data_IF_242059161886
#
_entry.id   IF_242059161886
#
_cell.length_a   1.000
_cell.length_b   1.000
_cell.length_c   1.000
_cell.angle_alpha   90.00
_cell.angle_beta   90.00
_cell.angle_gamma   90.00
#
_symmetry.space_group_name_H-M   'P 1'
#
loop_
_entity.id
_entity.type
_entity.pdbx_description
1 polymer ?
#
# COMPACT_ATOMS: atom_id res chain seq x y z
N UNK A 1 22.45 -40.02 -15.56
CA UNK A 1 21.54 -39.65 -15.01
C UNK A 1 21.37 -37.67 -14.93
N UNK A 2 21.01 -37.29 -15.55
CA UNK A 2 20.46 -35.69 -15.04
C UNK A 2 19.20 -35.44 -14.63
N UNK A 3 19.11 -34.71 -13.45
CA UNK A 3 18.03 -34.92 -12.91
C UNK A 3 17.26 -34.02 -13.33
N UNK A 4 16.29 -33.78 -13.86
CA UNK A 4 15.43 -32.64 -14.72
C UNK A 4 15.17 -31.52 -13.25
N UNK A 5 14.92 -30.21 -14.06
CA UNK A 5 15.22 -29.13 -13.32
C UNK A 5 14.27 -28.70 -12.74
N UNK A 6 14.34 -28.56 -11.01
CA UNK A 6 13.88 -28.01 -10.11
C UNK A 6 11.92 -27.13 -10.24
N UNK A 7 11.37 -27.80 -10.43
CA UNK A 7 10.22 -27.29 -10.32
C UNK A 7 9.45 -26.58 -8.77
N UNK A 8 9.07 -24.79 -9.71
CA UNK A 8 9.14 -24.08 -8.86
C UNK A 8 7.20 -23.61 -8.73
N UNK A 9 6.45 -24.01 -7.71
CA UNK A 9 5.13 -23.86 -7.88
C UNK A 9 5.12 -22.48 -7.10
N UNK A 10 4.70 -21.61 -7.56
CA UNK A 10 3.95 -20.27 -6.69
C UNK A 10 3.42 -20.91 -5.69
N UNK A 11 3.71 -20.30 -4.28
CA UNK A 11 2.91 -20.38 -3.20
C UNK A 11 1.89 -19.13 -2.69
N UNK A 12 0.48 -19.34 -2.57
CA UNK A 12 -0.35 -18.43 -2.45
C UNK A 12 -0.31 -17.82 -0.71
N UNK A 13 0.00 -16.18 -0.29
CA UNK A 13 0.39 -15.80 0.68
C UNK A 13 -1.04 -15.16 0.80
N UNK A 14 -1.25 -15.44 2.24
CA UNK A 14 -2.31 -15.10 2.82
C UNK A 14 -2.17 -13.69 4.19
N UNK A 15 -3.01 -13.08 4.30
CA UNK A 15 -2.76 -11.76 4.93
C UNK A 15 -4.07 -11.60 5.64
N UNK A 16 -4.20 -11.16 7.21
CA UNK A 16 -4.76 -11.01 7.68
C UNK A 16 -5.28 -9.17 8.10
N UNK A 17 -6.55 -8.93 7.40
CA UNK A 17 -7.05 -7.40 7.37
C UNK A 17 -8.25 -7.08 8.64
N UNK A 18 -9.16 -7.23 8.38
CA UNK A 18 -10.25 -7.25 9.46
C UNK A 18 -10.92 -8.30 9.90
N UNK A 19 -9.81 -9.48 10.45
CA UNK A 19 -10.57 -10.56 11.26
C UNK A 19 -10.65 -11.88 10.67
N UNK A 20 -10.56 -11.77 8.78
CA UNK A 20 -10.43 -12.89 8.45
C UNK A 20 -8.94 -13.11 7.22
N UNK A 21 -8.74 -13.71 6.42
CA UNK A 21 -7.44 -13.88 5.73
C UNK A 21 -7.98 -13.30 4.31
N UNK A 22 -7.17 -12.78 3.47
CA UNK A 22 -7.64 -12.56 2.02
C UNK A 22 -5.69 -12.44 1.40
N UNK A 23 -5.55 -13.07 -0.42
CA UNK A 23 -4.77 -13.22 -0.63
C UNK A 23 -4.15 -12.24 -1.26
N UNK A 24 -2.88 -11.71 -0.73
CA UNK A 24 -1.81 -10.55 -0.87
C UNK A 24 -1.77 -10.19 -2.13
N UNK A 25 -2.04 -11.54 -3.59
CA UNK A 25 -1.71 -10.84 -4.47
C UNK A 25 -3.56 -10.34 -5.32
N UNK A 26 -4.11 -10.06 -4.57
CA UNK A 26 -5.72 -9.44 -4.96
C UNK A 26 -5.68 -7.89 -3.94
N UNK A 27 -4.61 -7.36 -3.10
CA UNK A 27 -4.47 -6.29 -3.34
C UNK A 27 -4.64 -5.05 -4.03
N UNK A 28 -5.50 -4.38 -3.87
CA UNK A 28 -5.22 -3.00 -4.88
C UNK A 28 -4.10 -1.88 -4.12
N UNK A 29 -3.92 -0.81 -4.62
CA UNK A 29 -2.78 -0.04 -4.61
C UNK A 29 -3.21 1.18 -3.28
N UNK A 30 -4.69 0.95 -2.62
CA UNK A 30 -5.16 1.57 -1.62
C UNK A 30 -4.24 0.78 -0.37
N UNK A 31 -4.59 -0.67 -0.42
CA UNK A 31 -4.46 -1.50 0.59
C UNK A 31 -3.15 -1.56 0.61
N UNK A 32 -2.09 -1.93 -0.35
CA UNK A 32 -0.63 -1.96 0.01
C UNK A 32 -0.20 -0.42 1.02
N UNK A 33 -0.90 0.47 0.70
CA UNK A 33 -0.30 1.57 1.15
C UNK A 33 -0.66 1.77 2.65
N UNK A 34 -2.09 1.28 2.79
CA UNK A 34 -2.65 1.23 4.26
C UNK A 34 -1.75 0.33 5.10
N UNK A 35 -1.18 -0.77 4.37
CA UNK A 35 0.06 -1.75 5.15
C UNK A 35 0.93 -1.67 5.50
N UNK A 36 1.80 -0.66 4.19
CA UNK A 36 2.93 -0.01 4.62
C UNK A 36 2.76 0.81 6.04
N UNK A 37 2.09 1.60 6.28
CA UNK A 37 1.55 2.46 7.23
C UNK A 37 1.31 1.95 8.62
N UNK A 38 1.32 0.83 8.47
CA UNK A 38 0.89 -0.35 10.11
C UNK A 38 2.19 -0.01 10.85
N UNK A 39 1.94 0.12 11.96
CA UNK A 39 3.06 -0.08 12.93
C UNK A 39 3.38 -1.53 13.27
N UNK A 40 4.54 -2.07 13.46
CA UNK A 40 5.16 -3.79 13.87
C UNK A 40 5.13 -3.40 15.39
N UNK A 41 4.81 -4.39 15.95
CA UNK A 41 5.12 -4.70 17.83
C UNK A 41 6.79 -4.88 17.70
N UNK A 42 7.31 -4.52 18.39
CA UNK A 42 8.86 -5.28 18.96
C UNK A 42 8.66 -5.35 20.17
N UNK A 43 9.06 -7.17 20.20
CA UNK A 43 9.53 -8.11 21.33
C UNK A 43 10.40 -7.56 21.97
N UNK A 44 11.31 -6.73 21.51
CA UNK A 44 12.60 -6.08 22.44
C UNK A 44 12.28 -5.00 23.20
N UNK A 45 11.66 -4.17 22.34
CA UNK A 45 11.25 -3.36 23.30
C UNK A 45 10.49 -3.06 25.25
N UNK A 46 11.04 -2.98 25.77
CA UNK A 46 10.18 -3.30 27.11
C UNK A 46 9.65 -1.98 26.99
N UNK A 47 8.43 -1.41 27.49
CA UNK A 47 7.47 -0.89 27.52
C UNK A 47 7.48 0.75 28.35
N UNK A 48 8.80 0.62 28.80
CA UNK A 48 9.86 1.90 29.38
C UNK A 48 10.39 2.49 28.45
N UNK A 49 10.51 2.10 27.35
CA UNK A 49 12.01 2.80 25.96
C UNK A 49 11.54 3.03 24.56
N UNK A 50 10.12 3.62 24.62
CA UNK A 50 9.66 3.53 23.78
C UNK A 50 9.99 4.99 23.13
N UNK A 51 11.48 5.53 22.40
CA UNK A 51 11.33 6.70 21.80
C UNK A 51 10.66 6.82 20.47
N UNK A 52 9.64 7.79 20.13
CA UNK A 52 8.65 7.53 19.34
C UNK A 52 9.63 8.30 18.13
N UNK A 53 9.98 7.28 16.95
CA UNK A 53 10.56 7.59 15.59
C UNK A 53 9.28 8.54 15.17
N UNK A 54 9.94 9.62 14.94
CA UNK A 54 8.66 10.81 14.07
C UNK A 54 8.52 9.53 12.56
N UNK A 55 7.12 10.00 12.27
CA UNK A 55 6.55 9.04 10.89
C UNK A 55 7.23 10.12 10.24
N UNK A 56 7.84 9.38 8.58
CA UNK A 56 7.70 10.06 7.65
C UNK A 56 6.78 10.85 7.44
N UNK A 57 6.36 12.21 7.25
CA UNK A 57 5.38 12.95 7.07
C UNK A 57 4.85 12.75 5.71
N UNK A 58 3.22 12.04 5.78
CA UNK A 58 2.50 12.27 4.32
C UNK A 58 3.28 13.48 3.29
N UNK A 59 4.18 12.94 2.33
CA UNK A 59 3.67 13.67 1.33
C UNK A 59 2.67 13.79 0.37
N UNK A 60 1.84 13.82 0.86
CA UNK A 60 0.74 13.90 0.44
C UNK A 60 0.59 15.08 -0.91
N UNK A 61 1.10 15.29 -2.21
CA UNK A 61 0.88 16.40 -3.03
C UNK A 61 -0.81 16.49 -3.42
N UNK A 62 -1.36 16.84 -2.27
CA UNK A 62 -2.76 17.31 -2.23
C UNK A 62 -3.13 19.12 -2.45
N UNK A 63 -2.57 19.29 -3.54
CA UNK A 63 -3.00 20.69 -3.84
C UNK A 63 -2.08 21.11 -5.11
N UNK A 64 -2.45 21.53 -6.00
CA UNK A 64 -2.29 22.12 -7.07
C UNK A 64 -2.86 21.89 -8.45
N UNK A 65 -3.81 22.94 -9.13
CA UNK A 65 -4.11 22.49 -10.48
C UNK A 65 -5.84 22.51 -10.31
N UNK A 66 -6.55 23.65 -10.07
CA UNK A 66 -7.70 23.97 -10.43
C UNK A 66 -7.39 24.32 -12.29
N UNK A 67 -8.42 23.29 -13.58
CA UNK A 67 -8.06 22.99 -14.56
C UNK A 67 -9.14 24.54 -14.50
N UNK A 68 -8.32 25.52 -15.23
CA UNK A 68 -9.57 27.07 -16.43
C UNK A 68 -10.66 26.44 -17.23
N UNK A 69 -11.52 26.89 -16.93
CA UNK A 69 -12.77 26.86 -17.47
C UNK A 69 -12.37 27.80 -18.96
N UNK A 70 -11.70 27.24 -19.86
CA UNK A 70 -12.35 27.89 -21.49
C UNK A 70 -13.13 27.75 -22.05
N UNK A 71 -13.75 29.18 -21.50
CA UNK A 71 -14.83 29.36 -22.53
C UNK A 71 -14.48 29.53 -24.04
N UNK A 72 -15.56 28.93 -25.18
CA UNK A 72 -15.57 29.64 -26.32
C UNK A 72 -17.07 28.90 -26.63
N UNK A 73 -18.15 29.44 -26.55
CA UNK A 73 -18.06 30.50 -27.85
C UNK A 73 -19.39 29.58 -29.07
N UNK A 74 -20.58 29.92 -28.71
CA UNK A 74 -22.21 28.56 -29.62
C UNK A 74 -21.76 29.04 -31.05
N UNK A 75 -21.96 28.05 -31.26
CA UNK A 75 -23.41 28.14 -32.06
C UNK A 75 -24.01 26.77 -33.07
N UNK A 76 -25.58 27.68 -33.02
CA UNK A 76 -27.01 26.53 -33.18
C UNK A 76 -26.57 25.44 -34.74
N UNK A 77 -26.76 24.09 -34.73
CA UNK A 77 -27.57 23.57 -35.64
C UNK A 77 -28.23 22.54 -34.83
#
# INVERSE_FOLDING_TARGET
MKCRGKLVMPTEVYSRIVGYYRPVQCWNEGKKQEYAERNKYDTSVTPAAIEKKPSPAPEHPCSRGTSPIVGVGGRQI
#
